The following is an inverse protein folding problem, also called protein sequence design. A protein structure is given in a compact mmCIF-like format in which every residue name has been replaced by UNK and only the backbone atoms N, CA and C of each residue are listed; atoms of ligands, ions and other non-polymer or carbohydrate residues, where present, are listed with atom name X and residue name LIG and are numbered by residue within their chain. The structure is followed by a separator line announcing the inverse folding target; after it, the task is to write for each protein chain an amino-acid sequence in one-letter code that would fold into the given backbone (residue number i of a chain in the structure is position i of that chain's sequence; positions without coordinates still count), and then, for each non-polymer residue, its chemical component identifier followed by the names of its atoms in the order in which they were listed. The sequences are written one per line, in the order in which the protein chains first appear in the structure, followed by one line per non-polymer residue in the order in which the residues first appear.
data_IF_182974077064
#
_entry.id   IF_182974077064
#
_cell.length_a   1.000
_cell.length_b   1.000
_cell.length_c   1.000
_cell.angle_alpha   90.00
_cell.angle_beta   90.00
_cell.angle_gamma   90.00
#
_symmetry.space_group_name_H-M   'P 1'
#
loop_
_entity.id
_entity.type
_entity.pdbx_description
1 polymer ?
#
# COMPACT_ATOMS: atom_id res chain seq x y z
N UNK A 1 27.65 -12.88 -10.76
CA UNK A 1 27.20 -13.18 -9.29
C UNK A 1 26.53 -11.68 -9.09
N UNK A 2 27.50 -10.04 -9.78
CA UNK A 2 26.81 -9.01 -9.24
C UNK A 2 25.64 -8.72 -9.91
N UNK A 3 25.18 -8.96 -10.55
CA UNK A 3 23.75 -8.94 -10.82
C UNK A 3 22.44 -9.85 -10.40
N UNK A 4 23.20 -10.70 -9.50
CA UNK A 4 22.66 -12.12 -9.51
C UNK A 4 22.02 -12.67 -7.91
N UNK A 5 22.58 -13.69 -7.23
CA UNK A 5 22.26 -14.03 -6.02
C UNK A 5 23.50 -12.96 -5.42
N UNK A 6 24.27 -12.03 -5.41
CA UNK A 6 24.75 -10.96 -4.81
C UNK A 6 24.27 -9.30 -4.98
N UNK A 7 23.51 -9.19 -5.41
CA UNK A 7 23.10 -8.14 -5.58
C UNK A 7 22.09 -7.42 -4.57
N UNK A 8 21.95 -8.12 -3.92
CA UNK A 8 20.81 -7.41 -2.56
C UNK A 8 22.18 -7.71 -1.45
N UNK A 9 21.71 -6.93 -0.57
CA UNK A 9 22.67 -7.17 1.12
C UNK A 9 21.93 -7.83 2.19
N UNK A 10 20.34 -8.38 2.06
CA UNK A 10 19.99 -8.62 2.95
C UNK A 10 20.08 -10.05 3.44
N UNK A 11 20.50 -11.29 3.08
CA UNK A 11 20.97 -12.09 3.19
C UNK A 11 22.17 -11.77 4.10
N UNK A 12 23.40 -11.17 3.85
CA UNK A 12 24.21 -10.78 4.28
C UNK A 12 24.47 -10.02 5.98
N UNK A 13 23.34 -9.41 6.24
CA UNK A 13 22.74 -8.66 7.33
C UNK A 13 21.71 -10.03 8.15
N UNK A 14 21.55 -10.95 7.65
CA UNK A 14 20.28 -12.12 8.13
C UNK A 14 19.59 -11.63 8.31
N UNK A 15 18.60 -10.81 7.39
CA UNK A 15 17.26 -10.53 7.04
C UNK A 15 16.19 -11.43 6.28
N UNK A 16 16.03 -12.63 6.70
CA UNK A 16 15.40 -13.63 6.22
C UNK A 16 13.82 -13.37 6.32
N UNK A 17 13.26 -13.38 5.49
CA UNK A 17 11.74 -13.53 5.54
C UNK A 17 11.28 -11.57 5.58
N UNK A 18 12.40 -10.75 5.15
CA UNK A 18 12.12 -9.62 4.93
C UNK A 18 11.76 -9.04 3.49
N UNK A 19 11.85 -9.64 2.59
CA UNK A 19 11.57 -9.48 1.60
C UNK A 19 10.29 -10.01 1.00
N UNK A 20 9.12 -10.41 1.43
CA UNK A 20 7.85 -10.73 1.28
C UNK A 20 7.41 -9.26 1.62
N UNK A 21 7.74 -8.52 2.42
CA UNK A 21 7.15 -7.06 3.01
C UNK A 21 7.11 -6.05 1.86
N UNK A 22 7.96 -5.98 0.99
CA UNK A 22 7.87 -4.96 -0.24
C UNK A 22 6.69 -5.68 -0.88
N UNK A 23 6.64 -6.92 -1.27
CA UNK A 23 5.25 -7.29 -2.19
C UNK A 23 3.67 -7.35 -1.11
N UNK A 24 3.83 -7.12 -0.15
CA UNK A 24 2.53 -7.27 0.72
C UNK A 24 2.53 -5.45 1.13
N UNK A 25 3.47 -4.79 1.04
CA UNK A 25 3.69 -3.13 0.85
C UNK A 25 2.62 -2.82 -0.23
N UNK A 26 3.24 -2.92 -1.82
CA UNK A 26 2.54 -3.00 -2.86
C UNK A 26 1.06 -3.15 -3.11
N UNK A 27 0.63 -4.73 -2.09
CA UNK A 27 -1.14 -5.28 -2.03
C UNK A 27 -1.43 -4.18 -1.14
N UNK A 28 -1.14 -3.93 0.04
CA UNK A 28 -1.93 -2.98 0.63
C UNK A 28 -2.08 -1.46 0.68
N UNK A 29 -0.90 -0.66 -0.51
CA UNK A 29 -0.79 0.16 -1.38
C UNK A 29 -2.24 0.67 -2.14
N UNK A 30 -2.40 -0.75 -2.90
CA UNK A 30 -3.38 -0.90 -3.80
C UNK A 30 -4.97 -0.78 -3.16
N UNK A 31 -5.15 -1.81 -2.14
CA UNK A 31 -6.04 -1.62 -1.33
C UNK A 31 -6.64 -0.14 -0.50
N UNK A 32 -5.45 0.38 -0.35
CA UNK A 32 -5.83 1.97 0.58
C UNK A 32 -6.08 2.89 -0.44
N UNK A 33 -5.72 2.73 -1.91
CA UNK A 33 -5.76 3.62 -2.80
C UNK A 33 -7.40 3.22 -3.11
N UNK A 34 -8.29 2.26 -3.30
CA UNK A 34 -9.55 2.32 -3.91
C UNK A 34 -10.13 2.37 -2.80
N UNK A 35 -9.78 2.13 -1.36
CA UNK A 35 -10.66 2.56 -0.18
C UNK A 35 -10.60 4.38 0.51
N UNK A 36 -9.42 5.05 -0.26
CA UNK A 36 -9.57 5.92 -0.21
C UNK A 36 -10.59 6.69 -1.33
N UNK A 37 -10.84 6.49 -2.79
CA UNK A 37 -10.47 6.84 -4.16
C UNK A 37 -12.53 6.35 -3.98
N UNK A 38 -12.87 5.77 -2.99
CA UNK A 38 -14.64 5.66 -2.12
C UNK A 38 -15.13 6.78 -1.32
N UNK A 39 -13.75 6.81 -0.43
CA UNK A 39 -14.41 7.68 0.55
C UNK A 39 -14.21 9.37 0.32
N UNK A 40 -12.90 9.63 -0.71
CA UNK A 40 -12.84 11.32 -0.81
C UNK A 40 -12.98 11.38 -2.38
N UNK A 41 -14.38 12.27 -2.31
CA UNK A 41 -14.94 12.34 -3.98
C UNK A 41 -13.69 13.45 -4.99
N UNK A 42 -13.67 13.18 -6.09
CA UNK A 42 -13.04 13.85 -6.94
C UNK A 42 -11.41 13.53 -6.44
N UNK A 43 -10.85 12.47 -5.56
CA UNK A 43 -9.45 12.61 -5.74
C UNK A 43 -8.35 12.69 -6.62
N UNK A 44 -8.51 11.78 -7.63
CA UNK A 44 -7.97 12.46 -9.04
C UNK A 44 -7.39 13.66 -9.06
N UNK A 45 -8.87 14.40 -9.34
CA UNK A 45 -8.50 15.85 -9.35
C UNK A 45 -7.40 17.08 -8.63
N UNK A 46 -7.86 16.21 -7.01
CA UNK A 46 -6.69 16.87 -6.26
C UNK A 46 -5.51 16.71 -6.60
N UNK A 47 -5.20 15.53 -6.77
CA UNK A 47 -3.75 14.98 -6.91
C UNK A 47 -3.09 15.78 -8.52
N UNK A 48 -3.87 16.27 -9.42
CA UNK A 48 -3.80 16.57 -10.51
C UNK A 48 -3.19 18.43 -10.41
N UNK A 49 -4.36 18.88 -9.07
CA UNK A 49 -3.68 20.63 -8.50
C UNK A 49 -2.98 20.58 -7.90
N UNK A 50 -2.26 19.26 -7.19
CA UNK A 50 -1.03 19.09 -6.24
C UNK A 50 -1.69 19.44 -4.81
N UNK A 51 -2.67 18.87 -4.79
CA UNK A 51 -3.82 19.37 -3.43
C UNK A 51 -3.78 18.06 -2.88
N UNK A 52 -3.35 17.63 -1.64
CA UNK A 52 -2.94 16.43 -1.00
C UNK A 52 -3.64 16.06 0.66
N UNK A 53 -3.94 17.39 0.43
CA UNK A 53 -4.44 17.64 2.44
C UNK A 53 -5.51 16.72 2.91
N UNK A 54 -6.89 16.25 2.32
CA UNK A 54 -7.85 15.06 2.52
C UNK A 54 -7.63 13.79 2.39
N UNK A 55 -6.10 14.02 1.56
CA UNK A 55 -5.61 12.31 1.35
C UNK A 55 -4.65 11.79 2.61
N UNK A 56 -3.74 12.89 3.16
CA UNK A 56 -3.03 12.68 4.25
C UNK A 56 -4.13 12.52 5.26
N UNK A 57 -4.81 13.61 5.48
CA UNK A 57 -6.36 13.20 6.48
C UNK A 57 -6.93 12.47 6.86
N UNK A 58 -7.02 11.24 5.52
CA UNK A 58 -7.70 10.15 5.61
C UNK A 58 -6.62 9.08 6.24
N UNK A 59 -5.45 9.03 5.70
CA UNK A 59 -4.32 8.24 6.15
C UNK A 59 -4.16 8.25 7.68
N UNK A 60 -4.16 9.44 7.73
CA UNK A 60 -4.06 9.69 9.21
C UNK A 60 -4.76 9.25 10.38
N UNK A 61 -6.08 9.77 9.71
CA UNK A 61 -7.33 8.75 10.56
C UNK A 61 -7.75 7.79 10.49
N UNK A 62 -7.40 6.83 9.31
CA UNK A 62 -7.75 5.27 9.29
C UNK A 62 -6.20 4.79 9.54
N UNK A 63 -5.51 4.93 9.34
CA UNK A 63 -3.60 4.55 9.32
C UNK A 63 -3.06 4.88 10.60
N UNK A 64 -2.76 6.27 10.26
CA UNK A 64 -1.19 6.54 11.07
C UNK A 64 -1.92 6.73 12.77
N UNK A 65 -2.76 7.05 13.00
CA UNK A 65 -3.31 7.27 14.38
C UNK A 65 -3.36 5.92 15.05
N UNK A 66 -3.18 4.78 14.44
CA UNK A 66 -3.31 3.40 15.22
C UNK A 66 -1.66 2.79 15.36
N UNK A 67 -1.09 3.23 15.37
CA UNK A 67 0.75 2.86 15.16
C UNK A 67 0.56 1.43 15.70
N UNK A 68 1.02 1.31 16.57
CA UNK A 68 1.51 0.08 16.54
C UNK A 68 0.06 -0.80 17.61
N UNK A 69 -0.87 -0.01 17.90
CA UNK A 69 -2.25 -0.75 18.35
C UNK A 69 -2.82 -1.71 18.02
N UNK A 70 -2.67 -1.63 16.82
CA UNK A 70 -3.26 -2.51 16.21
C UNK A 70 -2.56 -3.73 15.13
N UNK A 71 -2.43 -5.14 14.54
CA UNK A 71 -1.39 -5.56 13.36
C UNK A 71 -1.90 -4.98 12.15
N UNK A 72 -0.60 -5.26 11.35
CA UNK A 72 -1.01 -4.15 9.74
C UNK A 72 -2.37 -4.85 9.39
N UNK A 73 -2.23 -5.91 9.50
CA UNK A 73 -4.05 -6.80 8.88
C UNK A 73 -5.04 -6.28 9.15
N UNK A 74 -4.81 -6.37 11.17
CA UNK A 74 -6.66 -5.48 11.12
C UNK A 74 -6.48 -3.99 10.80
N UNK A 75 -5.31 -3.13 10.64
CA UNK A 75 -6.01 -1.96 10.22
C UNK A 75 -6.14 -1.87 8.43
N UNK A 76 -5.66 -2.79 7.96
CA UNK A 76 -6.41 -2.95 6.61
C UNK A 76 -8.04 -3.54 6.89
N UNK A 77 -8.00 -4.73 7.36
CA UNK A 77 -9.40 -4.84 7.82
C UNK A 77 -10.31 -3.73 8.18
N UNK A 78 -9.79 -2.69 8.94
CA UNK A 78 -10.64 -1.59 9.22
C UNK A 78 -11.11 -0.21 8.41
N UNK A 79 -9.87 -0.49 7.91
CA UNK A 79 -9.86 0.89 6.44
C UNK A 79 -10.79 0.41 5.32
N UNK A 80 -10.30 -0.68 5.22
CA UNK A 80 -10.80 -0.84 3.38
C UNK A 80 -11.57 -2.37 3.77
N UNK A 81 -12.21 -3.08 4.79
CA UNK A 81 -13.36 -3.83 4.66
C UNK A 81 -13.06 -5.35 4.68
N UNK A 82 -11.80 -5.95 4.09
CA UNK A 82 -11.22 -6.78 3.94
C UNK A 82 -9.55 -7.17 4.34
N UNK A 83 -8.88 -8.05 4.40
CA UNK A 83 -7.80 -8.26 4.89
C UNK A 83 -6.89 -8.41 3.13
N UNK A 84 -5.55 -8.72 3.93
CA UNK A 84 -4.83 -8.69 2.52
C UNK A 84 -5.13 -9.49 1.31
N UNK A 85 -5.22 -8.72 0.12
CA UNK A 85 -5.96 -9.12 -1.15
C UNK A 85 -5.45 -9.02 -2.33
N UNK A 86 -4.77 -9.86 -2.95
CA UNK A 86 -3.92 -9.02 -4.29
C UNK A 86 -4.44 -9.43 -5.35
N UNK A 87 -5.79 -9.47 -5.25
CA UNK A 87 -6.59 -9.36 -6.95
C UNK A 87 -6.60 -7.35 -6.88
N UNK A 88 -6.70 -6.90 -5.41
CA UNK A 88 -6.89 -5.52 -6.09
C UNK A 88 -5.61 -5.17 -6.59
N UNK A 89 -4.54 -4.98 -6.67
CA UNK A 89 -2.78 -5.38 -7.06
C UNK A 89 -3.14 -5.18 -8.37
N UNK A 90 -3.61 -6.38 -8.41
CA UNK A 90 -3.25 -6.96 -9.50
C UNK A 90 -4.66 -6.14 -10.97
N UNK A 91 -5.86 -5.88 -10.25
CA UNK A 91 -6.79 -4.88 -11.23
C UNK A 91 -5.95 -3.15 -11.17
N UNK A 92 -5.00 -2.74 -10.07
CA UNK A 92 -4.60 -1.50 -10.36
C UNK A 92 -3.53 -1.71 -11.59
N UNK A 93 -3.21 -2.64 -11.74
CA UNK A 93 -1.90 -2.88 -12.67
C UNK A 93 -2.55 -3.26 -14.27
N UNK A 94 -3.56 -4.09 -14.19
CA UNK A 94 -3.97 -4.20 -15.40
C UNK A 94 -5.07 -2.69 -15.63
N UNK A 95 -5.83 -2.03 -15.07
CA UNK A 95 -6.09 -0.85 -15.30
C UNK A 95 -5.33 0.19 -15.83
N UNK A 96 -3.95 0.09 -15.38
CA UNK A 96 -2.65 1.19 -15.24
C UNK A 96 -1.82 0.91 -16.79
N UNK A 97 -2.06 -0.62 -17.02
CA UNK A 97 -1.05 -0.74 -18.23
C UNK A 97 -1.78 -1.55 -19.07
N UNK A 98 -2.83 -1.26 -19.17
CA UNK A 98 -3.86 -2.43 -20.19
C UNK A 98 -4.44 -0.78 -21.15
N UNK A 99 -4.23 0.11 -20.53
CA UNK A 99 -5.00 1.38 -21.40
C UNK A 99 -3.92 1.96 -22.39
#
# INVERSE_FOLDING_TARGET
DREGVLQDMHWSTGDFGYFPSYTIGNIYSAQQFYSMKKDIKDMDLMVESGNFEEIKKWLNTNIHRYGRMYTSEEIIKICCGEGLNPRIFVRYLEEKFTR
#
